data_IF_010090981117
#
_entry.id   IF_010090981117
#
_cell.length_a   1.000
_cell.length_b   1.000
_cell.length_c   1.000
_cell.angle_alpha   90.00
_cell.angle_beta   90.00
_cell.angle_gamma   90.00
#
_symmetry.space_group_name_H-M   'P 1'
#
loop_
_entity.id
_entity.type
_entity.pdbx_description
1 polymer ?
#
# COMPACT_ATOMS: atom_id res chain seq x y z
N UNK A 1 7.70 3.26 -6.26
CA UNK A 1 6.45 4.62 -6.79
C UNK A 1 6.25 4.47 -8.12
N UNK A 2 7.12 5.20 -9.04
CA UNK A 2 6.51 5.35 -10.53
C UNK A 2 5.45 4.11 -10.99
N UNK A 3 6.05 2.50 -10.69
CA UNK A 3 5.58 1.56 -11.06
C UNK A 3 4.08 1.78 -11.08
N UNK A 4 3.66 1.50 -9.47
CA UNK A 4 2.18 1.59 -8.66
C UNK A 4 1.28 2.96 -9.95
N UNK A 5 2.08 4.08 -9.76
CA UNK A 5 1.28 5.14 -10.38
C UNK A 5 1.59 5.03 -12.24
N UNK A 6 2.31 4.33 -12.81
CA UNK A 6 2.27 3.84 -13.88
C UNK A 6 0.79 2.55 -14.24
N UNK A 7 0.67 1.75 -13.27
CA UNK A 7 -0.67 0.62 -13.51
C UNK A 7 -1.42 1.42 -12.65
N UNK A 8 -2.01 2.32 -12.11
CA UNK A 8 -3.25 3.07 -11.79
C UNK A 8 -3.57 3.63 -13.12
N UNK A 9 -2.55 5.04 -13.64
CA UNK A 9 -2.79 5.30 -14.92
C UNK A 9 -3.41 4.37 -16.48
N UNK A 10 -2.18 3.09 -16.04
CA UNK A 10 -2.79 2.24 -17.17
C UNK A 10 -4.36 1.64 -16.88
N UNK A 11 -4.51 1.29 -15.46
CA UNK A 11 -5.90 0.62 -15.08
C UNK A 11 -7.19 1.75 -15.34
N UNK A 12 -6.96 3.29 -15.06
CA UNK A 12 -7.89 4.19 -15.63
C UNK A 12 -7.86 4.36 -17.19
N UNK A 13 -6.52 4.42 -18.20
CA UNK A 13 -7.14 5.05 -19.09
C UNK A 13 -7.32 3.11 -19.91
N UNK A 14 -7.92 2.26 -19.53
CA UNK A 14 -7.76 1.33 -20.29
C UNK A 14 -9.33 0.55 -19.74
N UNK A 15 -9.82 1.33 -19.03
CA UNK A 15 -10.84 1.19 -18.01
C UNK A 15 -10.99 -0.54 -17.36
N UNK A 16 -9.94 -0.45 -16.72
CA UNK A 16 -9.52 -2.33 -16.47
C UNK A 16 -10.26 -2.30 -15.10
N UNK A 17 -10.16 -3.29 -14.49
CA UNK A 17 -10.40 -3.66 -13.12
C UNK A 17 -9.40 -4.59 -12.32
N UNK A 18 -8.82 -4.44 -11.39
CA UNK A 18 -7.62 -5.12 -11.03
C UNK A 18 -7.38 -4.69 -9.70
N UNK A 19 -6.71 -4.75 -8.77
CA UNK A 19 -6.08 -4.20 -7.67
C UNK A 19 -4.66 -4.57 -8.03
N UNK A 20 -4.15 -3.18 -6.98
CA UNK A 20 -2.48 -3.27 -7.23
C UNK A 20 -2.10 -3.49 -5.30
N UNK A 21 -1.74 -4.30 -5.49
CA UNK A 21 -0.83 -4.63 -4.38
C UNK A 21 0.35 -4.39 -4.57
N UNK A 22 1.49 -3.94 -2.73
CA UNK A 22 2.68 -3.97 -2.67
C UNK A 22 2.66 -4.46 -1.48
N UNK A 23 3.99 -5.73 -1.94
CA UNK A 23 4.18 -6.75 -1.18
C UNK A 23 5.93 -5.85 -0.50
N UNK A 24 5.88 -5.84 0.65
CA UNK A 24 7.54 -5.87 1.10
C UNK A 24 7.72 -4.52 1.30
N UNK A 25 8.47 -3.53 2.69
CA UNK A 25 9.22 -2.92 2.71
C UNK A 25 7.72 -1.88 3.56
N UNK A 26 6.02 -1.87 3.74
CA UNK A 26 5.21 -1.25 4.41
C UNK A 26 5.57 -0.78 5.77
N UNK A 27 5.62 0.72 6.06
CA UNK A 27 5.54 0.53 7.35
C UNK A 27 4.70 1.99 7.75
N UNK A 28 4.56 3.19 8.72
CA UNK A 28 3.95 4.27 8.76
C UNK A 28 4.16 4.80 7.93
N UNK A 29 5.23 5.13 7.11
CA UNK A 29 6.18 6.04 5.87
C UNK A 29 5.92 5.91 4.82
N UNK A 30 5.93 4.37 4.54
CA UNK A 30 5.44 3.90 2.93
C UNK A 30 4.32 3.50 2.85
N UNK A 31 3.25 3.24 3.97
CA UNK A 31 1.83 3.13 3.55
C UNK A 31 1.34 3.78 2.80
N UNK A 32 1.55 5.07 3.16
CA UNK A 32 0.92 6.34 2.57
C UNK A 32 1.32 6.93 1.04
N UNK A 33 2.33 6.76 0.78
CA UNK A 33 3.47 6.84 -0.25
C UNK A 33 2.99 5.81 -1.26
N UNK A 34 2.65 5.13 -0.55
CA UNK A 34 1.84 3.43 -1.89
C UNK A 34 0.64 4.09 -2.05
N UNK A 35 0.09 4.36 -1.45
CA UNK A 35 -1.58 4.53 -1.24
C UNK A 35 -1.82 5.84 -2.21
N UNK A 36 -1.09 7.02 -2.25
CA UNK A 36 -1.31 7.91 -2.74
C UNK A 36 -0.74 7.73 -3.98
N UNK A 37 -0.05 6.72 -4.33
CA UNK A 37 0.28 6.57 -5.81
C UNK A 37 -0.90 5.33 -6.65
N UNK A 38 -1.86 5.06 -6.31
CA UNK A 38 -2.58 4.12 -6.50
C UNK A 38 -2.96 2.79 -6.05
N UNK A 39 -1.81 2.22 -5.09
CA UNK A 39 -1.73 1.05 -4.32
C UNK A 39 -3.31 0.75 -3.74
N UNK A 40 -4.08 0.22 -3.60
CA UNK A 40 -5.31 -1.06 -3.33
C UNK A 40 -4.97 -1.76 -2.29
N UNK A 41 -3.80 -2.50 -2.28
CA UNK A 41 -4.00 -3.84 -0.95
C UNK A 41 -2.24 -3.64 -0.46
N UNK A 42 -1.67 -3.28 0.42
CA UNK A 42 -1.26 -3.67 1.21
C UNK A 42 -0.55 -4.60 2.05
N UNK A 43 0.71 -5.24 2.03
CA UNK A 43 1.16 -6.37 2.80
C UNK A 43 2.04 -5.90 3.68
N UNK A 44 1.76 -5.75 5.22
CA UNK A 44 2.86 -5.65 5.67
C UNK A 44 3.08 -7.12 6.88
N UNK A 45 4.36 -7.17 6.83
CA UNK A 45 4.76 -8.17 7.64
C UNK A 45 5.23 -7.78 8.87
N UNK A 46 7.17 -7.92 8.81
CA UNK A 46 7.79 -7.71 10.13
C UNK A 46 7.10 -6.27 10.65
N UNK A 47 6.74 -4.93 9.89
CA UNK A 47 6.64 -3.85 10.32
C UNK A 47 5.16 -4.15 11.79
N UNK A 48 4.16 -4.56 11.14
CA UNK A 48 3.26 -5.35 11.73
C UNK A 48 3.39 -6.02 13.00
N UNK A 49 4.08 -7.39 12.51
CA UNK A 49 4.45 -8.10 13.79
C UNK A 49 5.39 -8.00 14.78
N UNK A 50 6.10 -7.22 14.22
CA UNK A 50 6.86 -6.63 14.93
C UNK A 50 6.52 -5.53 16.44
N UNK A 51 5.28 -5.04 16.44
CA UNK A 51 4.70 -3.81 17.16
C UNK A 51 3.88 -4.58 18.45
N UNK A 52 4.28 -4.30 19.44
CA UNK A 52 3.30 -4.79 20.99
C UNK A 52 2.10 -4.58 20.74
N UNK A 53 1.76 -3.39 20.10
CA UNK A 53 0.10 -3.00 19.80
C UNK A 53 -0.13 -2.61 18.65
N UNK A 54 -0.96 -4.12 18.10
CA UNK A 54 -1.54 -4.30 16.67
C UNK A 54 -2.52 -3.03 16.46
N UNK A 55 -3.40 -2.60 17.42
CA UNK A 55 -4.26 -1.73 17.31
C UNK A 55 -3.48 -0.68 16.67
N UNK A 56 -2.26 -0.51 17.39
CA UNK A 56 -1.29 1.48 16.93
C UNK A 56 -1.18 0.66 15.62
N UNK A 57 -0.15 -0.43 15.41
CA UNK A 57 0.25 -0.67 13.76
C UNK A 57 -0.79 -0.25 12.47
N UNK A 58 -2.05 -0.95 12.67
CA UNK A 58 -3.23 -0.91 12.20
C UNK A 58 -3.56 0.33 11.90
N UNK A 59 -3.64 1.39 12.40
CA UNK A 59 -3.92 2.96 12.58
C UNK A 59 -2.97 3.72 11.66
N UNK A 60 -1.77 3.13 11.88
CA UNK A 60 -0.49 3.63 11.36
C UNK A 60 -0.61 3.44 9.43
N UNK A 61 -1.32 2.29 9.36
CA UNK A 61 -0.87 1.59 7.80
C UNK A 61 -2.36 1.90 7.11
N UNK A 62 -3.41 2.13 7.94
CA UNK A 62 -4.89 2.63 7.58
C UNK A 62 -4.42 3.93 6.64
N UNK A 63 -4.49 4.22 5.70
CA UNK A 63 -4.45 5.62 4.88
C UNK A 63 -6.21 6.04 5.83
#
# INVERSE_FOLDING_TARGET
>A
LAKIESLAELKSQLNLTFDIEVDGGINDMTAQQVINKGATMLVAGSYFFGHNDYATATKQLKG
#
